data_IF_491510054798
#
_entry.id   IF_491510054798
#
_cell.length_a   1.000
_cell.length_b   1.000
_cell.length_c   1.000
_cell.angle_alpha   90.00
_cell.angle_beta   90.00
_cell.angle_gamma   90.00
#
_symmetry.space_group_name_H-M   'P 1'
#
loop_
_entity.id
_entity.type
_entity.pdbx_description
1 polymer ?
#
# COMPACT_ATOMS: atom_id res chain seq x y z
N UNK A 1 -5.82 -0.78 10.04
CA UNK A 1 -5.07 -0.06 10.45
C UNK A 1 -3.76 0.89 9.91
N UNK A 2 -3.63 0.34 9.12
CA UNK A 2 -2.56 0.87 7.96
C UNK A 2 -3.30 2.15 7.47
N UNK A 3 -4.61 2.45 7.47
CA UNK A 3 -4.95 3.94 7.13
C UNK A 3 -5.35 5.20 7.49
N UNK A 4 -5.08 4.22 9.38
CA UNK A 4 -5.65 4.73 10.83
C UNK A 4 -3.73 6.05 10.71
N UNK A 5 -2.92 5.11 10.54
CA UNK A 5 -1.32 5.45 11.15
C UNK A 5 -1.08 6.50 9.71
N UNK A 6 -1.54 6.23 8.28
CA UNK A 6 -1.24 7.50 7.41
C UNK A 6 -1.83 8.69 7.77
N UNK A 7 -3.18 8.26 7.96
CA UNK A 7 -4.03 9.92 8.59
C UNK A 7 -3.56 10.12 9.81
N UNK A 8 -3.48 9.42 10.64
CA UNK A 8 -2.77 10.30 11.84
C UNK A 8 -1.41 11.26 11.52
N UNK A 9 -0.35 10.91 10.51
CA UNK A 9 0.93 11.19 10.52
C UNK A 9 0.64 12.24 8.90
N UNK A 10 -0.73 12.87 8.26
CA UNK A 10 -1.08 13.40 7.48
C UNK A 10 -0.64 12.95 6.18
N UNK A 11 0.14 11.74 6.25
CA UNK A 11 0.48 11.13 4.66
C UNK A 11 -0.18 10.92 3.68
N UNK A 12 -0.14 11.60 2.73
CA UNK A 12 -0.87 11.69 1.87
C UNK A 12 -0.97 10.18 0.78
N UNK A 13 -2.28 9.18 0.92
CA UNK A 13 -2.13 8.07 0.40
C UNK A 13 -3.19 8.20 -0.50
N UNK A 14 -3.34 7.28 -1.24
CA UNK A 14 -4.47 6.72 -2.43
C UNK A 14 -5.24 5.17 -1.79
N UNK A 15 -5.88 4.83 -1.45
CA UNK A 15 -6.09 3.57 -1.29
C UNK A 15 -6.51 2.89 -2.39
N UNK A 16 -6.50 2.13 -3.13
CA UNK A 16 -6.94 1.41 -4.32
C UNK A 16 -7.23 0.05 -3.49
N UNK A 17 -8.50 -0.10 -3.50
CA UNK A 17 -9.69 -1.14 -3.30
C UNK A 17 -9.91 -2.31 -4.23
N UNK A 18 -9.17 -3.45 -4.21
CA UNK A 18 -9.05 -4.49 -5.48
C UNK A 18 -10.44 -4.97 -5.03
N UNK A 19 -11.20 -4.99 -3.80
CA UNK A 19 -12.66 -5.80 -4.08
C UNK A 19 -13.56 -4.66 -5.33
N UNK A 20 -12.94 -3.30 -5.49
CA UNK A 20 -14.21 -2.24 -5.95
C UNK A 20 -13.59 -2.07 -7.29
N UNK A 21 -11.91 -2.07 -7.74
CA UNK A 21 -11.48 -2.20 -8.59
C UNK A 21 -10.59 -3.81 -8.94
N UNK A 22 -10.91 -4.68 -9.59
CA UNK A 22 -10.72 -5.97 -9.99
C UNK A 22 -9.42 -5.77 -10.98
N UNK A 23 -9.37 -4.75 -11.89
CA UNK A 23 -8.29 -4.55 -12.33
C UNK A 23 -6.56 -4.24 -11.56
N UNK A 24 -7.01 -3.73 -10.63
CA UNK A 24 -5.63 -3.73 -9.19
C UNK A 24 -5.23 -5.16 -9.03
N UNK A 25 -6.00 -6.21 -9.34
CA UNK A 25 -5.87 -7.47 -9.24
C UNK A 25 -4.95 -7.96 -10.31
N UNK A 26 -5.13 -7.49 -11.29
CA UNK A 26 -4.10 -7.95 -12.77
C UNK A 26 -2.54 -7.31 -12.37
N UNK A 27 -2.60 -5.86 -11.80
CA UNK A 27 -1.72 -5.11 -11.84
C UNK A 27 -0.69 -5.97 -10.47
N UNK A 28 -1.57 -6.09 -9.33
CA UNK A 28 -0.73 -7.10 -8.43
C UNK A 28 0.45 -8.46 -9.11
N UNK A 29 -0.63 -9.17 -9.51
CA UNK A 29 0.07 -10.29 -10.07
C UNK A 29 1.14 -10.23 -10.99
N UNK A 30 0.81 -8.91 -11.75
CA UNK A 30 1.87 -8.86 -12.98
C UNK A 30 2.81 -8.34 -12.34
N UNK A 31 2.76 -7.91 -11.21
CA UNK A 31 4.06 -7.44 -10.24
C UNK A 31 4.37 -8.39 -9.20
N UNK A 32 3.68 -9.47 -9.39
CA UNK A 32 4.58 -10.62 -8.60
C UNK A 32 3.92 -10.78 -6.84
N UNK A 33 3.00 -9.64 -6.49
CA UNK A 33 2.26 -9.90 -5.05
C UNK A 33 1.11 -11.10 -5.61
N UNK A 34 1.47 -11.99 -4.36
CA UNK A 34 0.13 -12.85 -4.22
C UNK A 34 -0.60 -12.46 -3.04
N UNK A 35 -0.24 -11.52 -2.10
CA UNK A 35 -0.86 -11.33 -0.72
C UNK A 35 -1.09 -9.84 -0.75
N UNK A 36 -2.49 -9.59 -0.06
CA UNK A 36 -2.52 -8.17 -0.25
C UNK A 36 -2.63 -7.71 2.01
N UNK A 37 -2.29 -6.87 2.65
CA UNK A 37 -2.45 -5.20 1.55
C UNK A 37 -1.33 -4.97 0.79
N UNK A 38 -1.41 -3.86 -0.33
CA UNK A 38 0.44 -3.63 -0.77
C UNK A 38 0.17 -2.42 -0.47
N UNK A 39 1.33 -1.63 -0.47
CA UNK A 39 1.43 -0.57 -0.05
C UNK A 39 2.56 0.37 -1.06
N UNK A 40 2.36 0.85 -2.05
CA UNK A 40 3.47 1.55 -2.99
C UNK A 40 3.29 2.79 -2.08
N UNK A 41 4.79 3.32 -2.23
CA UNK A 41 5.06 4.50 -2.40
C UNK A 41 6.24 5.37 -3.28
N UNK A 42 5.92 6.42 -3.88
CA UNK A 42 6.66 6.89 -4.89
C UNK A 42 8.51 7.04 -4.61
N UNK A 43 8.86 6.25 -5.47
CA UNK A 43 10.24 6.57 -5.17
C UNK A 43 10.84 4.96 -4.11
N UNK A 44 9.81 4.07 -3.53
CA UNK A 44 10.35 2.95 -3.07
C UNK A 44 9.69 1.98 -3.10
N UNK A 45 10.62 1.12 -3.29
CA UNK A 45 10.01 -0.85 -3.10
C UNK A 45 8.54 -0.90 -2.84
N UNK A 46 7.42 -1.82 -3.93
CA UNK A 46 6.30 -1.88 -3.04
C UNK A 46 6.16 -2.84 -2.28
N UNK A 47 5.68 -2.57 -1.03
CA UNK A 47 5.92 -3.75 0.43
C UNK A 47 4.44 -4.49 -0.10
N UNK A 48 4.65 -5.67 -0.17
CA UNK A 48 3.52 -6.76 0.35
C UNK A 48 3.25 -6.94 2.45
N UNK A 49 1.81 -6.66 2.41
CA UNK A 49 1.49 -7.14 3.70
C UNK A 49 1.36 -5.54 4.76
N UNK A 50 0.66 -5.89 6.16
CA UNK A 50 1.01 -4.59 6.97
C UNK A 50 2.13 -4.78 7.62
N UNK A 51 3.12 -3.85 7.12
CA UNK A 51 4.72 -3.06 7.89
C UNK A 51 4.76 -2.07 8.36
N UNK A 52 4.25 -1.69 9.42
CA UNK A 52 4.06 -0.34 10.42
C UNK A 52 5.68 0.11 10.64
N UNK A 53 6.27 -0.66 10.42
CA UNK A 53 8.13 0.37 10.01
C UNK A 53 8.20 0.69 9.04
N UNK A 54 7.51 0.60 7.73
CA UNK A 54 7.79 1.06 6.72
C UNK A 54 7.36 2.33 6.00
N UNK A 55 5.84 1.90 6.75
CA UNK A 55 4.87 2.87 6.52
C UNK A 55 5.45 4.26 7.36
N UNK A 56 6.71 4.11 8.53
CA UNK A 56 7.03 5.03 9.52
C UNK A 56 8.11 5.36 8.68
N UNK A 57 8.70 5.47 7.43
CA UNK A 57 9.92 5.57 6.58
C UNK A 57 9.25 6.64 5.39
N UNK A 58 7.41 6.19 5.29
CA UNK A 58 7.25 6.88 4.54
C UNK A 58 6.33 8.60 4.80
N UNK A 59 6.79 8.69 6.49
CA UNK A 59 5.84 9.74 7.31
C UNK A 59 7.10 10.85 7.50
N UNK A 60 8.06 10.53 6.80
CA UNK A 60 9.72 11.36 6.63
C UNK A 60 9.15 13.08 5.61
#
# INVERSE_FOLDING_TARGET
MTKRFLSEHNIPFKERNINTNPDYIDYLKSRGFQAVPVVESNGNEPIAGFRPDVLKQLAI
#
